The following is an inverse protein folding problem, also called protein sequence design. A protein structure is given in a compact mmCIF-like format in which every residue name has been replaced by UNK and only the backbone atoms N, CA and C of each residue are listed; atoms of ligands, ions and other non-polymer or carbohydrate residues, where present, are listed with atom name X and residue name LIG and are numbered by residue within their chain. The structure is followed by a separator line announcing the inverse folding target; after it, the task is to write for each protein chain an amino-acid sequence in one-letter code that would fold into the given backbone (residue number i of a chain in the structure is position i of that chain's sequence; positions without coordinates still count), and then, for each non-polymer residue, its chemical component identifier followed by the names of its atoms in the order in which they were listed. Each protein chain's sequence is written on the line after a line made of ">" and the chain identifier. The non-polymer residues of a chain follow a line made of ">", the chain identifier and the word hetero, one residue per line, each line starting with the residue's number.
data_IF_933459948126
#
_entry.id   IF_933459948126
#
_cell.length_a   1.000
_cell.length_b   1.000
_cell.length_c   1.000
_cell.angle_alpha   90.00
_cell.angle_beta   90.00
_cell.angle_gamma   90.00
#
_symmetry.space_group_name_H-M   'P 1'
#
loop_
_entity.id
_entity.type
_entity.pdbx_description
1 polymer ?
#
# COMPACT_ATOMS: atom_id res chain seq x y z
N UNK A 1 -0.14 -16.12 -23.71
CA UNK A 1 -0.77 -15.50 -22.96
C UNK A 1 -1.12 -16.02 -22.01
N UNK A 2 -0.85 -15.93 -20.71
CA UNK A 2 -1.17 -16.78 -19.49
C UNK A 2 -1.94 -16.00 -18.50
N UNK A 3 -3.19 -16.50 -18.37
CA UNK A 3 -4.08 -15.66 -17.31
C UNK A 3 -4.22 -16.30 -15.73
N UNK A 4 -3.93 -15.89 -15.06
CA UNK A 4 -4.23 -16.53 -13.98
C UNK A 4 -4.98 -15.79 -12.80
N UNK A 5 -5.59 -16.38 -12.01
CA UNK A 5 -7.52 -15.81 -11.24
C UNK A 5 -6.80 -16.01 -10.49
N UNK A 6 -6.30 -15.36 -9.25
CA UNK A 6 -5.90 -15.93 -7.43
C UNK A 6 -5.33 -16.41 -7.24
N UNK A 7 -3.64 -16.62 -7.95
CA UNK A 7 -2.97 -17.85 -8.57
C UNK A 7 -2.76 -18.08 -6.96
N UNK A 8 -2.54 -18.00 -5.66
CA UNK A 8 -1.80 -18.17 -4.56
C UNK A 8 -2.91 -18.04 -3.26
N UNK A 9 -4.81 -17.87 -3.52
CA UNK A 9 -5.72 -18.10 -2.77
C UNK A 9 -5.78 -19.55 -2.15
N UNK A 10 -5.66 -19.85 -1.33
CA UNK A 10 -5.61 -20.76 -0.47
C UNK A 10 -4.29 -22.09 -0.54
N UNK A 11 -3.32 -21.19 -0.95
CA UNK A 11 -1.76 -21.73 -0.65
C UNK A 11 -1.13 -21.50 0.33
N UNK A 12 -0.26 -22.64 0.74
CA UNK A 12 0.30 -22.10 2.12
C UNK A 12 1.93 -21.20 1.24
N UNK A 13 2.55 -20.80 2.55
CA UNK A 13 3.59 -20.06 2.40
C UNK A 13 4.51 -20.68 1.68
N UNK A 14 4.92 -22.05 1.79
CA UNK A 14 5.76 -22.48 0.90
C UNK A 14 5.52 -22.60 -0.70
N UNK A 15 4.73 -23.20 -0.80
CA UNK A 15 3.52 -22.98 -2.05
C UNK A 15 3.78 -21.96 -2.82
N UNK A 16 3.25 -20.76 -2.15
CA UNK A 16 3.76 -19.22 -3.02
C UNK A 16 4.35 -19.21 -3.70
N UNK A 17 5.79 -19.07 -2.50
CA UNK A 17 7.18 -18.67 -3.15
C UNK A 17 7.59 -19.42 -4.35
N UNK A 18 7.08 -21.27 -4.31
CA UNK A 18 7.13 -21.96 -5.48
C UNK A 18 6.75 -21.63 -6.51
N UNK A 19 5.09 -20.81 -6.29
CA UNK A 19 4.07 -20.05 -7.61
C UNK A 19 4.84 -18.98 -8.20
N UNK A 20 5.24 -18.04 -7.10
CA UNK A 20 5.80 -16.71 -7.11
C UNK A 20 7.08 -17.10 -8.71
N UNK A 21 8.11 -17.90 -8.47
CA UNK A 21 9.04 -18.45 -8.86
C UNK A 21 8.57 -18.63 -10.03
N UNK A 22 7.98 -19.36 -9.81
CA UNK A 22 7.38 -20.43 -11.49
C UNK A 22 7.31 -19.30 -12.59
N UNK A 23 6.09 -18.58 -11.76
CA UNK A 23 5.53 -17.40 -12.93
C UNK A 23 6.21 -16.49 -13.30
N UNK A 24 7.57 -15.70 -12.44
CA UNK A 24 8.35 -14.75 -12.78
C UNK A 24 9.92 -15.66 -13.66
N UNK A 25 9.81 -16.97 -13.62
CA UNK A 25 10.48 -17.69 -14.74
C UNK A 25 9.73 -18.04 -16.23
N UNK A 26 8.22 -17.96 -16.14
CA UNK A 26 7.54 -17.85 -17.89
C UNK A 26 7.83 -16.33 -18.05
N UNK A 27 7.43 -15.50 -17.52
CA UNK A 27 7.79 -14.25 -18.00
C UNK A 27 9.35 -13.82 -18.52
N UNK A 28 10.03 -14.08 -17.78
CA UNK A 28 11.50 -14.60 -18.27
C UNK A 28 11.44 -14.79 -19.46
N UNK A 29 11.10 -15.97 -19.81
CA UNK A 29 10.84 -16.69 -20.89
C UNK A 29 10.30 -16.15 -22.45
N UNK A 30 9.77 -14.59 -21.74
CA UNK A 30 8.92 -14.26 -23.30
C UNK A 30 7.59 -14.23 -22.83
N UNK A 31 6.92 -15.10 -21.94
CA UNK A 31 5.23 -15.06 -22.06
C UNK A 31 4.97 -13.77 -21.22
N UNK A 32 4.18 -13.44 -21.54
CA UNK A 32 3.04 -12.45 -20.93
C UNK A 32 2.15 -13.18 -20.03
N UNK A 33 2.02 -12.55 -18.85
CA UNK A 33 1.62 -13.12 -17.98
C UNK A 33 0.52 -11.68 -17.09
N UNK A 34 -0.98 -12.45 -17.30
CA UNK A 34 -1.41 -11.24 -16.62
C UNK A 34 -2.19 -12.24 -15.27
N UNK A 35 -1.94 -11.56 -13.93
CA UNK A 35 -2.82 -11.84 -13.28
C UNK A 35 -3.41 -11.02 -12.21
N UNK A 36 -4.58 -11.64 -11.71
CA UNK A 36 -5.47 -10.85 -10.43
C UNK A 36 -4.92 -11.64 -9.52
N UNK A 37 -5.06 -10.46 -8.51
CA UNK A 37 -4.57 -10.49 -7.02
C UNK A 37 -5.27 -9.62 -5.89
N UNK A 38 -6.09 -9.66 -4.49
CA UNK A 38 -6.04 -9.44 -3.52
C UNK A 38 -4.61 -8.96 -2.80
N UNK A 39 -3.66 -9.64 -3.06
CA UNK A 39 -2.44 -9.63 -2.52
C UNK A 39 -1.34 -8.60 -2.70
N UNK A 40 -1.78 -7.20 -2.51
CA UNK A 40 -0.26 -6.45 -3.43
C UNK A 40 0.24 -6.68 -3.15
N UNK A 41 1.08 -6.89 -2.30
CA UNK A 41 2.91 -7.67 -2.03
C UNK A 41 2.77 -8.91 -3.58
N UNK A 42 2.29 -10.20 -3.86
CA UNK A 42 1.99 -10.26 -4.91
C UNK A 42 2.45 -9.86 -6.24
N UNK A 43 1.12 -8.53 -6.17
CA UNK A 43 1.41 -7.03 -7.41
C UNK A 43 2.80 -6.55 -7.57
N UNK A 44 3.37 -6.54 -6.15
CA UNK A 44 4.58 -5.58 -6.41
C UNK A 44 5.49 -6.31 -6.64
N UNK A 45 5.75 -8.03 -5.88
CA UNK A 45 6.81 -8.57 -6.56
C UNK A 45 7.12 -8.93 -7.99
N UNK A 46 5.56 -9.65 -8.30
CA UNK A 46 5.40 -10.34 -10.04
C UNK A 46 5.21 -9.39 -10.89
N UNK A 47 4.60 -8.33 -11.15
CA UNK A 47 3.99 -7.12 -11.73
C UNK A 47 5.20 -6.16 -12.55
N UNK A 48 5.39 -5.98 -13.41
CA UNK A 48 6.24 -4.65 -14.02
C UNK A 48 4.93 -3.24 -14.29
N UNK A 49 3.95 -3.54 -14.13
CA UNK A 49 2.59 -2.88 -14.69
C UNK A 49 1.19 -3.22 -13.49
N UNK A 50 0.83 -2.40 -13.02
CA UNK A 50 -0.31 -2.86 -12.14
C UNK A 50 -1.69 -1.84 -12.31
N UNK A 51 -2.81 -2.55 -12.79
CA UNK A 51 -4.32 -1.72 -12.87
C UNK A 51 -4.75 -2.38 -11.45
N UNK A 52 -5.33 -0.75 -11.00
CA UNK A 52 -6.39 -0.96 -9.98
C UNK A 52 -7.59 -1.08 -10.47
N UNK A 53 -8.53 -1.35 -9.59
CA UNK A 53 -10.04 -1.38 -10.62
C UNK A 53 -10.93 -1.03 -9.07
N UNK A 54 -11.94 -0.47 -9.51
CA UNK A 54 -12.47 0.37 -8.92
C UNK A 54 -14.08 0.55 -8.86
N UNK A 55 -15.52 -0.48 -8.62
CA UNK A 55 -16.59 -0.50 -9.18
C UNK A 55 -16.57 -0.58 -10.65
N UNK A 56 -15.87 -2.01 -11.39
CA UNK A 56 -15.80 -2.28 -12.55
C UNK A 56 -14.95 -1.49 -13.64
N UNK A 57 -14.37 0.04 -13.00
CA UNK A 57 -13.56 0.70 -13.79
C UNK A 57 -11.92 0.64 -13.40
N UNK A 58 -11.08 0.95 -14.38
CA UNK A 58 -9.71 0.82 -14.11
C UNK A 58 -9.39 2.21 -13.66
N UNK A 59 -9.02 2.34 -12.07
CA UNK A 59 -8.85 4.03 -11.16
C UNK A 59 -7.07 4.13 -11.88
N UNK A 60 -6.07 3.20 -12.09
CA UNK A 60 -4.97 3.55 -12.25
C UNK A 60 -4.26 2.31 -12.83
N UNK A 61 -3.25 2.64 -14.00
CA UNK A 61 -2.23 1.60 -14.78
C UNK A 61 -1.03 2.79 -15.30
N UNK A 62 -0.37 1.78 -14.01
CA UNK A 62 0.89 2.48 -14.38
C UNK A 62 2.00 1.00 -13.99
N UNK A 63 3.19 1.31 -14.15
CA UNK A 63 4.33 0.66 -13.83
C UNK A 63 4.21 0.73 -12.55
N UNK A 64 4.40 -0.74 -11.63
CA UNK A 64 4.96 -0.85 -10.67
C UNK A 64 5.63 0.20 -10.11
N UNK A 65 7.00 0.60 -10.51
CA UNK A 65 7.69 1.59 -10.32
C UNK A 65 7.58 3.22 -9.83
N UNK A 66 6.23 3.51 -10.92
CA UNK A 66 6.05 4.40 -11.00
C UNK A 66 4.61 4.90 -9.79
N UNK A 67 4.27 3.80 -9.73
CA UNK A 67 3.06 3.85 -8.59
C UNK A 67 4.09 4.05 -7.04
N UNK A 68 4.63 3.71 -6.46
CA UNK A 68 5.72 3.26 -5.54
C UNK A 68 6.37 5.05 -5.30
N UNK A 69 6.48 5.33 -6.68
CA UNK A 69 7.44 6.94 -6.75
C UNK A 69 5.97 7.53 -6.04
N UNK A 70 4.90 7.86 -6.86
CA UNK A 70 3.98 8.91 -6.70
C UNK A 70 3.45 8.55 -5.01
N UNK A 71 3.84 7.14 -4.00
CA UNK A 71 3.66 7.45 -2.70
C UNK A 71 5.53 7.33 -2.59
N UNK A 72 6.11 8.26 -2.87
CA UNK A 72 7.61 8.46 -2.54
C UNK A 72 7.90 9.13 -1.20
N UNK A 73 7.06 9.35 -0.31
CA UNK A 73 6.52 9.40 1.18
C UNK A 73 7.50 7.91 1.88
N UNK A 74 8.17 8.38 2.64
CA UNK A 74 8.77 7.28 4.16
C UNK A 74 7.27 7.18 5.01
N UNK A 75 7.23 5.90 5.00
CA UNK A 75 5.71 5.73 6.34
C UNK A 75 6.90 5.35 7.52
N UNK A 76 6.49 6.44 8.59
CA UNK A 76 6.46 6.44 9.84
C UNK A 76 5.62 5.15 10.61
N UNK A 77 6.01 4.54 10.96
CA UNK A 77 5.61 3.19 11.96
C UNK A 77 4.96 2.86 13.19
N UNK A 78 4.42 3.01 14.02
CA UNK A 78 4.84 3.10 15.26
C UNK A 78 3.64 2.42 15.63
N UNK A 79 3.79 1.75 17.45
CA UNK A 79 2.42 1.17 18.35
C UNK A 79 2.49 2.31 19.62
N UNK A 80 1.04 2.33 19.86
CA UNK A 80 0.32 3.64 21.18
C UNK A 80 -0.35 2.45 21.42
N UNK A 81 -0.52 2.54 22.87
CA UNK A 81 -1.58 2.02 23.25
C UNK A 81 -3.03 2.43 23.70
N UNK A 82 -2.86 3.86 23.23
CA UNK A 82 -3.66 4.70 23.66
C UNK A 82 -4.45 5.27 22.52
N UNK A 83 -5.54 6.18 22.64
CA UNK A 83 -6.09 6.45 20.61
C UNK A 83 -5.31 7.92 20.60
N UNK A 84 -4.53 8.22 19.81
CA UNK A 84 -4.33 9.44 19.16
C UNK A 84 -5.64 10.49 19.17
N UNK A 85 -4.49 12.02 19.63
CA UNK A 85 -5.65 13.18 19.43
C UNK A 85 -6.14 12.94 18.03
N UNK A 86 -7.35 13.69 17.69
CA UNK A 86 -8.17 13.84 16.80
C UNK A 86 -7.36 14.31 15.68
N UNK A 87 -6.27 15.53 15.95
CA UNK A 87 -5.33 16.33 14.82
C UNK A 87 -4.44 15.29 14.76
N UNK A 88 -3.46 14.66 14.70
CA UNK A 88 -2.90 14.03 14.53
C UNK A 88 -3.63 12.60 14.11
N UNK A 89 -4.56 11.90 14.33
CA UNK A 89 -5.48 10.64 13.89
C UNK A 89 -6.03 11.12 12.57
N UNK A 90 -6.29 12.05 12.73
CA UNK A 90 -6.52 12.57 10.79
C UNK A 90 -5.97 12.37 9.78
N UNK A 91 -4.80 12.83 10.27
CA UNK A 91 -2.56 12.79 9.27
C UNK A 91 -2.72 11.34 9.35
N UNK A 92 -3.10 10.47 9.92
CA UNK A 92 -2.57 9.17 10.23
C UNK A 92 -2.96 8.05 10.08
N UNK A 93 -2.57 6.86 9.30
CA UNK A 93 -3.52 5.62 8.73
C UNK A 93 -3.82 4.49 10.63
N UNK A 94 -4.44 4.26 11.06
CA UNK A 94 -4.79 3.77 11.91
C UNK A 94 -5.34 2.16 11.97
N UNK A 95 -4.34 0.94 12.39
CA UNK A 95 -4.94 -0.20 12.40
C UNK A 95 -5.09 -1.21 13.69
N UNK A 96 -5.52 -0.70 14.65
CA UNK A 96 -5.73 -0.92 15.90
C UNK A 96 -4.99 -0.12 17.15
N UNK A 97 -3.35 -0.49 17.07
CA UNK A 97 -2.62 -0.38 17.91
C UNK A 97 -1.19 0.49 17.11
N UNK A 98 -1.66 -0.18 15.44
CA UNK A 98 -0.54 0.19 14.39
C UNK A 98 -0.55 1.63 14.15
N UNK A 99 -0.02 2.85 14.20
CA UNK A 99 -0.31 4.15 13.74
C UNK A 99 0.97 4.76 12.54
N UNK A 100 0.46 4.61 11.21
CA UNK A 100 1.05 5.21 10.24
C UNK A 100 0.90 6.73 9.53
N UNK A 101 1.79 7.24 9.67
CA UNK A 101 1.96 8.44 8.98
C UNK A 101 2.89 8.47 8.00
N UNK A 102 2.58 8.96 6.85
CA UNK A 102 3.61 9.54 5.28
C UNK A 102 4.43 10.61 5.98
N UNK A 103 5.34 10.48 5.83
CA UNK A 103 6.57 11.10 6.04
C UNK A 103 7.93 11.57 5.14
N UNK A 104 7.81 12.63 4.65
CA UNK A 104 8.58 13.41 3.28
C UNK A 104 10.22 13.48 3.74
N UNK A 105 10.01 13.83 4.79
CA UNK A 105 11.84 13.63 5.49
C UNK A 105 11.87 13.38 6.88
N UNK A 106 13.02 13.72 7.48
CA UNK A 106 13.33 13.38 8.94
C UNK A 106 12.86 14.49 9.84
N UNK A 107 12.57 15.34 9.66
CA UNK A 107 11.68 16.70 10.33
C UNK A 107 10.82 16.47 10.07
N UNK A 108 9.56 15.73 9.29
CA UNK A 108 8.31 15.24 9.81
C UNK A 108 8.26 14.50 10.56
N UNK A 109 9.33 12.89 10.75
CA UNK A 109 9.25 12.07 11.46
C UNK A 109 9.70 12.48 12.86
N UNK A 110 10.41 13.62 12.84
CA UNK A 110 10.69 14.36 14.27
C UNK A 110 9.37 15.01 15.02
N UNK A 111 8.38 15.84 13.96
CA UNK A 111 7.34 16.60 14.11
C UNK A 111 6.31 15.76 14.93
N UNK A 112 6.41 14.30 13.83
CA UNK A 112 5.15 13.38 13.95
C UNK A 112 5.36 12.71 15.82
N UNK A 113 6.73 12.18 16.18
CA UNK A 113 6.74 11.79 17.17
C UNK A 113 7.35 13.43 18.85
N UNK A 114 7.41 14.07 18.31
CA UNK A 114 7.54 15.06 19.45
C UNK A 114 5.85 15.87 19.76
N UNK A 115 4.89 15.34 18.59
CA UNK A 115 3.22 15.62 18.83
C UNK A 115 3.00 14.59 19.31
N UNK A 116 2.92 13.28 19.54
CA UNK A 116 3.16 12.35 19.97
C UNK A 116 3.19 12.21 21.84
N UNK A 117 4.43 12.76 21.92
CA UNK A 117 4.82 13.04 23.15
C UNK A 117 4.31 13.53 24.11
N UNK A 118 4.19 14.96 23.07
CA UNK A 118 3.04 15.79 23.92
C UNK A 118 1.86 15.67 23.97
N UNK A 119 1.05 14.95 23.30
CA UNK A 119 0.18 14.27 24.14
C UNK A 119 -0.19 13.64 24.61
N UNK A 120 1.14 13.60 25.68
CA UNK A 120 1.03 12.24 26.83
C UNK A 120 1.35 10.87 26.09
N UNK A 121 1.71 10.59 25.04
CA UNK A 121 1.44 9.53 23.74
C UNK A 121 3.36 8.49 23.94
N UNK A 122 3.00 7.42 24.17
CA UNK A 122 4.46 6.96 24.00
C UNK A 122 4.70 6.02 22.84
N UNK A 123 5.32 6.40 21.83
CA UNK A 123 5.34 5.24 20.36
C UNK A 123 6.41 4.47 20.64
N UNK A 124 6.22 3.33 20.79
CA UNK A 124 6.64 1.85 20.58
C UNK A 124 7.16 1.12 19.49
N UNK A 125 7.89 0.29 18.99
CA UNK A 125 8.36 -0.19 17.82
C UNK A 125 7.88 1.08 16.51
N UNK A 126 9.12 2.18 17.00
CA UNK A 126 9.21 2.83 16.16
C UNK A 126 10.09 2.40 15.16
N UNK A 127 9.49 2.48 13.14
CA UNK A 127 10.23 1.99 12.27
C UNK A 127 9.99 2.81 11.13
N UNK A 128 10.75 3.08 10.23
CA UNK A 128 10.83 3.88 9.10
C UNK A 128 10.71 2.62 7.68
N UNK A 129 9.73 2.71 7.16
CA UNK A 129 9.56 2.06 6.00
C UNK A 129 9.21 3.07 4.67
N UNK A 130 9.50 2.12 3.66
CA UNK A 130 9.29 3.35 2.35
C UNK A 130 7.98 2.40 2.02
N UNK A 131 7.04 3.79 1.66
CA UNK A 131 5.60 3.32 0.93
C UNK A 131 5.41 1.77 0.39
N UNK A 132 4.74 1.15 -0.23
CA UNK A 132 4.47 -0.47 -0.39
C UNK A 132 3.27 0.06 -1.65
N UNK A 133 3.04 -0.92 -1.88
CA UNK A 133 1.42 -0.87 -2.93
C UNK A 133 0.18 -0.81 -2.20
N UNK A 134 -0.20 -0.99 -0.92
CA UNK A 134 -0.84 -1.06 0.10
C UNK A 134 -1.12 0.59 0.29
N UNK A 135 -0.28 1.15 0.98
CA UNK A 135 -0.57 2.52 0.70
C UNK A 135 -0.83 3.85 -0.55
N UNK A 136 -0.11 2.96 -2.07
CA UNK A 136 -0.94 3.63 -2.82
C UNK A 136 -2.01 3.31 -3.27
N UNK A 137 -2.55 1.66 -2.93
CA UNK A 137 -3.82 1.49 -2.68
C UNK A 137 -4.72 2.34 -2.43
N UNK A 138 -4.89 2.54 -0.85
CA UNK A 138 -5.20 3.52 -0.13
C UNK A 138 -5.38 4.74 -0.54
N UNK A 139 -4.90 5.01 -1.09
CA UNK A 139 -4.82 6.17 -1.44
C UNK A 139 -5.10 6.44 -2.93
N UNK A 140 -5.26 6.00 -3.59
CA UNK A 140 -5.85 6.05 -4.73
C UNK A 140 -7.57 5.38 -4.97
N UNK A 141 -8.06 4.88 -4.51
CA UNK A 141 -8.85 4.65 -3.47
C UNK A 141 -9.68 5.86 -2.75
N UNK A 142 -9.21 5.88 -1.62
CA UNK A 142 -9.83 7.66 -1.00
C UNK A 142 -10.05 8.68 -2.13
N UNK A 143 -9.10 8.82 -3.10
CA UNK A 143 -8.82 10.00 -4.14
C UNK A 143 -10.21 10.10 -4.85
N UNK A 144 -11.00 9.12 -5.10
CA UNK A 144 -12.25 8.83 -5.85
C UNK A 144 -13.12 8.76 -5.35
N UNK A 145 -13.42 9.38 -4.18
CA UNK A 145 -14.81 9.81 -3.57
C UNK A 145 -15.74 10.98 -4.42
N UNK A 146 -14.73 11.84 -4.71
CA UNK A 146 -14.99 13.55 -4.92
C UNK A 146 -15.30 13.62 -6.89
N UNK A 147 -15.38 12.79 -7.20
CA UNK A 147 -15.98 13.03 -8.80
C UNK A 147 -16.94 12.59 -9.18
N UNK A 148 -18.18 11.65 -8.04
CA UNK A 148 -19.40 11.07 -8.45
C UNK A 148 -20.16 12.70 -8.29
N UNK A 149 -20.09 13.63 -7.37
CA UNK A 149 -20.80 14.40 -7.06
C UNK A 149 -21.19 15.54 -8.46
N UNK A 150 -20.10 15.61 -9.54
CA UNK A 150 -20.12 16.79 -10.63
C UNK A 150 -20.84 16.84 -11.87
N UNK A 151 -21.49 15.73 -12.03
CA UNK A 151 -22.46 15.29 -13.14
C UNK A 151 -23.88 15.20 -13.00
N UNK A 152 -24.65 15.40 -12.10
CA UNK A 152 -26.07 15.77 -12.29
C UNK A 152 -26.27 17.11 -11.89
N UNK A 153 -26.40 18.16 -12.70
CA UNK A 153 -27.27 18.87 -13.28
C UNK A 153 -27.58 19.06 -14.68
#
# INVERSE_FOLDING_TARGET
>A
VIVLDEPTAGVDVELRQTLWKFIARLNRQGHTVLLTTHYLEEAEALCGRVAMLKTGRVVALERTSELLKAASSNVLRFKVDAELPEELASRARITGRIVQFPAHDALEIERYLAAVREAGLQAQDVEIRKADLEDVFVEVMSRNHDVASAHVQ
#
